data_IF_963411807303
#
_entry.id   IF_963411807303
#
_cell.length_a   1.000
_cell.length_b   1.000
_cell.length_c   1.000
_cell.angle_alpha   90.00
_cell.angle_beta   90.00
_cell.angle_gamma   90.00
#
_symmetry.space_group_name_H-M   'P 1'
#
loop_
_entity.id
_entity.type
_entity.pdbx_description
1 polymer ?
#
# COMPACT_ATOMS: atom_id res chain seq x y z
N UNK A 1 25.47 28.45 -7.01
CA UNK A 1 25.78 26.72 -6.73
C UNK A 1 24.12 26.35 -6.56
N UNK A 2 23.11 26.13 -7.36
CA UNK A 2 21.57 25.77 -7.26
C UNK A 2 21.63 25.07 -6.76
N UNK A 3 20.96 23.88 -5.67
CA UNK A 3 20.55 22.90 -5.26
C UNK A 3 18.83 22.47 -5.67
N UNK A 4 18.16 22.54 -6.41
CA UNK A 4 16.63 22.38 -6.39
C UNK A 4 16.59 21.00 -5.89
N UNK A 5 16.04 20.86 -4.96
CA UNK A 5 15.43 19.99 -3.99
C UNK A 5 13.89 18.96 -4.47
N UNK A 6 14.00 18.54 -5.18
CA UNK A 6 12.70 17.84 -6.37
C UNK A 6 12.36 17.07 -4.85
N UNK A 7 11.33 17.80 -4.60
CA UNK A 7 9.85 16.74 -3.66
C UNK A 7 9.68 15.60 -4.55
N UNK A 8 9.78 14.69 -4.16
CA UNK A 8 9.20 13.76 -4.47
C UNK A 8 7.57 13.48 -4.08
N UNK A 9 6.66 13.36 -4.86
CA UNK A 9 5.44 13.27 -4.41
C UNK A 9 5.53 11.67 -3.88
N UNK A 10 4.83 11.00 -2.98
CA UNK A 10 4.19 9.34 -3.08
C UNK A 10 3.37 9.09 -2.75
N UNK A 11 3.30 8.65 -3.42
CA UNK A 11 1.18 7.97 -3.56
C UNK A 11 1.09 7.20 -2.93
N UNK A 12 0.47 7.64 -1.49
CA UNK A 12 0.00 6.25 -0.95
C UNK A 12 -1.45 5.76 -0.92
N UNK A 13 -1.39 4.28 -1.40
CA UNK A 13 -2.77 3.46 -1.66
C UNK A 13 -3.45 2.93 -0.70
N UNK A 14 -4.72 3.41 -0.54
CA UNK A 14 -5.33 2.42 0.36
C UNK A 14 -5.68 0.76 0.05
N UNK A 15 -5.16 -0.02 1.13
CA UNK A 15 -5.44 -1.20 0.62
C UNK A 15 -6.64 -1.69 1.85
N UNK A 16 -7.67 -2.61 1.22
CA UNK A 16 -8.81 -2.87 2.02
C UNK A 16 -9.09 -4.54 1.86
N UNK A 17 -9.89 -4.84 2.57
CA UNK A 17 -9.81 -6.72 2.71
C UNK A 17 -10.71 -6.69 1.86
N UNK A 18 -10.67 -8.03 1.02
CA UNK A 18 -11.39 -8.13 -0.06
C UNK A 18 -12.85 -8.52 -0.07
N UNK A 19 -12.90 -9.08 1.61
CA UNK A 19 -14.24 -9.86 2.19
C UNK A 19 -14.96 -9.07 2.79
N UNK A 20 -14.86 -7.67 3.93
CA UNK A 20 -15.39 -6.90 4.61
C UNK A 20 -14.97 -5.57 4.31
N UNK A 21 -14.35 -4.88 3.24
CA UNK A 21 -13.94 -3.95 3.03
C UNK A 21 -13.08 -2.92 3.75
N UNK A 22 -12.46 -3.36 5.44
CA UNK A 22 -11.79 -3.24 6.00
C UNK A 22 -10.56 -2.67 5.54
N UNK A 23 -10.60 -1.17 5.88
CA UNK A 23 -9.08 -0.81 5.63
C UNK A 23 -8.35 -1.29 6.22
N UNK A 24 -6.88 -2.60 5.74
CA UNK A 24 -5.99 -3.34 6.54
C UNK A 24 -4.47 -1.89 6.78
N UNK A 25 -4.40 -1.57 4.71
CA UNK A 25 -2.98 -0.25 5.34
C UNK A 25 -2.95 0.44 4.37
N UNK A 26 -1.66 1.44 4.66
CA UNK A 26 -2.16 2.81 3.82
C UNK A 26 -0.37 2.21 3.38
N UNK A 27 -0.25 2.48 2.28
CA UNK A 27 1.49 1.79 1.76
C UNK A 27 1.35 2.16 0.50
N UNK A 28 2.75 2.68 0.09
CA UNK A 28 2.64 2.77 -1.55
C UNK A 28 3.60 1.71 -2.05
N UNK A 29 4.00 1.07 -1.50
CA UNK A 29 4.78 -0.45 -1.60
C UNK A 29 4.42 -1.45 -0.28
N UNK A 30 3.75 -2.66 -0.82
CA UNK A 30 4.00 -3.91 -0.55
C UNK A 30 3.99 -4.85 -0.93
N UNK A 31 4.64 -6.05 -0.61
CA UNK A 31 4.34 -7.19 -1.27
C UNK A 31 4.36 -8.30 0.32
N UNK A 32 3.14 -9.35 0.61
CA UNK A 32 3.34 -9.81 1.17
C UNK A 32 1.37 -10.55 1.60
N UNK A 33 1.06 -11.08 2.48
CA UNK A 33 -0.07 -11.44 3.35
C UNK A 33 -0.19 -11.03 4.25
N UNK A 34 -1.21 -10.15 4.03
CA UNK A 34 -1.99 -9.69 5.56
C UNK A 34 -3.27 -10.00 6.00
N UNK A 35 -3.94 -10.81 7.50
CA UNK A 35 -4.67 -11.18 7.73
C UNK A 35 -5.29 -9.87 8.23
N UNK A 36 -7.16 -10.00 7.87
CA UNK A 36 -8.07 -9.40 8.27
C UNK A 36 -8.81 -9.59 9.99
N UNK A 37 -8.08 -8.07 10.88
CA UNK A 37 -8.54 -8.28 12.40
C UNK A 37 -9.60 -8.72 12.14
N UNK A 38 -10.90 -8.22 11.54
CA UNK A 38 -12.41 -8.74 11.63
C UNK A 38 -12.87 -9.71 10.91
N UNK A 39 -12.30 -10.03 9.73
CA UNK A 39 -13.31 -11.45 8.72
C UNK A 39 -12.12 -12.36 9.05
N UNK A 40 -11.19 -12.29 10.19
CA UNK A 40 -10.23 -13.13 9.33
C UNK A 40 -9.74 -13.42 8.12
N UNK A 41 -9.80 -12.91 7.41
CA UNK A 41 -9.67 -13.11 5.50
C UNK A 41 -7.85 -13.13 5.61
N UNK A 42 -7.21 -14.13 4.82
CA UNK A 42 -6.05 -13.40 5.08
C UNK A 42 -6.44 -13.23 3.23
N UNK A 43 -5.86 -11.79 2.83
CA UNK A 43 -5.49 -10.93 1.91
C UNK A 43 -3.81 -11.18 1.49
N UNK A 44 -3.83 -11.81 0.06
CA UNK A 44 -2.38 -11.81 -0.75
C UNK A 44 -2.48 -9.96 -1.49
N UNK A 45 -1.22 -9.68 -0.95
CA UNK A 45 -0.95 -8.28 -1.34
C UNK A 45 0.77 -8.12 -2.28
N UNK A 46 0.40 -8.00 -3.64
CA UNK A 46 1.43 -7.49 -4.58
C UNK A 46 1.36 -5.91 -5.46
N UNK A 47 1.65 -4.71 -4.68
CA UNK A 47 1.56 -3.69 -4.89
C UNK A 47 2.94 -2.97 -5.02
N UNK A 48 3.38 -3.53 -5.82
CA UNK A 48 4.78 -3.19 -6.32
C UNK A 48 4.58 -1.43 -7.40
N UNK A 49 5.71 -0.43 -7.03
CA UNK A 49 5.93 0.75 -7.55
C UNK A 49 6.72 0.39 -8.85
N UNK A 50 5.37 0.16 -10.23
CA UNK A 50 6.46 0.10 -11.26
C UNK A 50 7.59 1.54 -11.29
N UNK A 51 8.65 1.00 -11.50
CA UNK A 51 9.97 1.98 -11.81
C UNK A 51 10.12 2.41 -13.02
N UNK A 52 8.78 3.40 -13.66
CA UNK A 52 8.67 3.71 -14.99
C UNK A 52 9.13 4.78 -14.64
#
# INVERSE_FOLDING_TARGET
MFYTFLKKVIKIKEIRCKKCNQLLLMADEVKGEIKCPRCKQINKLDYSKDRA
#
